data_IF_490160015432
#
_entry.id   IF_490160015432
#
_cell.length_a   1.000
_cell.length_b   1.000
_cell.length_c   1.000
_cell.angle_alpha   90.00
_cell.angle_beta   90.00
_cell.angle_gamma   90.00
#
_symmetry.space_group_name_H-M   'P 1'
#
loop_
_entity.id
_entity.type
_entity.pdbx_description
1 polymer ?
#
# COMPACT_ATOMS: atom_id res chain seq x y z
N UNK A 1 -3.75 -1.21 6.81
CA UNK A 1 -2.56 -1.95 6.36
C UNK A 1 -1.70 -1.65 5.98
N UNK A 2 -0.57 -2.05 6.25
CA UNK A 2 1.13 -1.46 5.26
C UNK A 2 1.93 -2.42 4.81
N UNK A 3 2.18 -3.72 5.07
CA UNK A 3 2.77 -4.42 4.37
C UNK A 3 2.02 -5.63 3.80
N UNK A 4 0.84 -5.51 4.34
CA UNK A 4 -0.47 -6.56 3.05
C UNK A 4 -0.23 -5.53 1.85
N UNK A 5 -0.50 -4.70 1.54
CA UNK A 5 -0.86 -3.26 0.27
C UNK A 5 0.86 -3.78 -0.03
N UNK A 6 1.48 -3.87 0.34
CA UNK A 6 3.36 -3.95 -0.44
C UNK A 6 3.17 -5.49 -0.74
N UNK A 7 2.27 -6.81 -0.34
CA UNK A 7 2.02 -7.70 -0.92
C UNK A 7 1.20 -7.80 -1.84
N UNK A 8 0.67 -7.21 -2.18
CA UNK A 8 -0.22 -6.69 -3.11
C UNK A 8 0.19 -6.13 -4.17
N UNK A 9 1.08 -5.19 -4.25
CA UNK A 9 1.69 -4.61 -5.27
C UNK A 9 2.69 -5.44 -6.17
N UNK A 10 3.21 -6.24 -4.85
CA UNK A 10 4.40 -7.88 -5.54
C UNK A 10 3.41 -9.23 -6.19
N UNK A 11 2.26 -8.96 -5.91
CA UNK A 11 0.95 -9.98 -6.27
C UNK A 11 1.02 -9.48 -7.98
N UNK A 12 0.59 -8.28 -7.80
CA UNK A 12 -0.01 -7.64 -9.21
C UNK A 12 1.56 -7.54 -10.14
N UNK A 13 2.67 -7.39 -9.97
CA UNK A 13 3.95 -7.50 -11.01
C UNK A 13 3.72 -9.10 -11.42
N UNK A 14 2.98 -10.04 -10.59
CA UNK A 14 3.36 -11.57 -11.44
C UNK A 14 2.71 -11.80 -11.87
N UNK A 15 1.64 -11.07 -11.95
CA UNK A 15 0.30 -10.93 -13.15
C UNK A 15 0.41 -9.95 -14.61
N UNK A 16 1.57 -8.61 -14.27
CA UNK A 16 1.99 -8.13 -15.29
C UNK A 16 3.48 -7.51 -15.26
N UNK A 17 4.00 -8.72 -15.11
CA UNK A 17 5.57 -7.87 -15.19
C UNK A 17 6.22 -7.22 -15.80
N UNK A 18 5.31 -6.12 -17.01
CA UNK A 18 6.23 -5.40 -17.61
C UNK A 18 6.09 -4.15 -16.98
N UNK A 19 5.26 -4.44 -15.92
CA UNK A 19 5.17 -2.77 -15.01
C UNK A 19 6.24 -2.59 -14.26
N UNK A 20 7.21 -1.77 -14.06
CA UNK A 20 7.50 -1.16 -12.91
C UNK A 20 7.68 -1.59 -11.49
N UNK A 21 8.25 -2.62 -10.60
CA UNK A 21 7.79 -2.82 -9.26
C UNK A 21 7.77 -1.30 -8.25
N UNK A 22 8.44 -0.37 -8.41
CA UNK A 22 8.13 0.94 -8.09
C UNK A 22 6.81 1.37 -7.88
N UNK A 23 6.59 1.38 -9.22
CA UNK A 23 4.91 2.02 -9.91
C UNK A 23 4.24 1.03 -9.46
N UNK A 24 4.21 -0.24 -9.34
CA UNK A 24 2.72 -1.16 -8.60
C UNK A 24 2.98 -0.85 -7.03
N UNK A 25 4.03 -1.25 -6.00
CA UNK A 25 4.31 -0.71 -5.22
C UNK A 25 3.59 0.89 -4.34
N UNK A 26 3.92 1.94 -5.13
CA UNK A 26 3.26 3.17 -5.28
C UNK A 26 1.83 3.27 -5.53
N UNK A 27 1.23 2.37 -6.21
CA UNK A 27 -0.03 2.39 -6.78
C UNK A 27 -0.85 1.80 -5.40
N UNK A 28 -0.10 0.39 -4.94
CA UNK A 28 -0.56 -0.15 -4.26
C UNK A 28 -0.80 0.71 -2.75
N UNK A 29 -0.21 1.42 -2.76
CA UNK A 29 0.43 2.40 -0.77
C UNK A 29 -0.13 3.67 -1.13
N UNK A 30 -0.52 4.25 -2.54
CA UNK A 30 -0.82 5.33 -2.54
C UNK A 30 -2.38 6.67 -1.89
N UNK A 31 -2.85 5.44 -1.32
CA UNK A 31 -4.08 5.91 -0.76
C UNK A 31 -2.99 5.83 0.65
N UNK A 32 -2.64 5.46 1.32
CA UNK A 32 -1.26 6.03 2.69
C UNK A 32 -0.67 6.95 2.38
N UNK A 33 -0.48 7.23 1.08
CA UNK A 33 0.91 8.61 0.52
C UNK A 33 0.31 9.75 0.68
N UNK A 34 -1.00 9.56 -0.22
CA UNK A 34 -2.07 11.10 0.35
C UNK A 34 -2.74 11.15 1.75
N UNK A 35 -3.13 10.04 2.54
CA UNK A 35 -3.43 9.93 3.56
C UNK A 35 -2.39 10.81 4.78
N UNK A 36 -0.90 10.52 4.65
CA UNK A 36 0.17 11.05 5.42
C UNK A 36 0.49 12.10 5.17
N UNK A 37 -0.45 12.95 3.87
CA UNK A 37 -0.11 14.51 3.21
C UNK A 37 -0.94 15.19 3.75
N UNK A 38 -2.14 14.44 3.33
CA UNK A 38 -3.09 15.41 3.52
C UNK A 38 -2.87 15.28 5.09
N UNK A 39 -2.95 14.88 6.04
CA UNK A 39 -2.34 14.88 7.30
C UNK A 39 -1.60 16.01 7.70
N UNK A 40 -0.17 16.06 7.20
CA UNK A 40 0.46 16.87 7.68
C UNK A 40 -0.40 18.40 6.96
N UNK A 41 -0.89 18.22 5.98
CA UNK A 41 -1.81 19.71 5.38
C UNK A 41 -2.74 20.22 6.10
N UNK A 42 -3.34 19.42 7.28
CA UNK A 42 -4.87 19.55 7.94
C UNK A 42 -6.22 19.56 7.16
N UNK A 43 -6.20 18.34 6.42
CA UNK A 43 -7.48 17.83 5.23
C UNK A 43 -7.89 17.02 6.30
N UNK A 44 -7.25 15.77 6.21
CA UNK A 44 -7.33 14.68 7.02
C UNK A 44 -6.87 14.77 8.37
N UNK A 45 -7.23 13.78 9.19
CA UNK A 45 -6.48 13.53 10.66
C UNK A 45 -6.51 12.09 11.09
N UNK A 46 -5.57 12.25 12.41
CA UNK A 46 -5.21 10.68 12.99
C UNK A 46 -6.33 11.17 14.44
N UNK A 47 -7.22 9.84 14.60
CA UNK A 47 -7.80 10.24 16.29
C UNK A 47 -7.07 9.21 16.69
N UNK A 48 -7.35 9.62 18.35
CA UNK A 48 -6.74 8.82 19.15
C UNK A 48 -6.46 7.58 19.07
N UNK A 49 -5.45 6.44 19.92
CA UNK A 49 -5.17 5.42 19.87
C UNK A 49 -6.18 4.34 20.40
N UNK A 50 -6.72 3.81 19.50
CA UNK A 50 -7.85 2.17 20.80
C UNK A 50 -6.91 1.41 20.79
N UNK A 51 -6.88 1.27 22.97
CA UNK A 51 -5.97 -0.13 23.45
C UNK A 51 -7.15 -0.80 23.33
N UNK A 52 -6.96 -2.18 22.58
CA UNK A 52 -7.74 -3.67 23.13
C UNK A 52 -7.53 -4.32 23.75
N UNK A 53 -6.05 -3.95 24.67
CA UNK A 53 -5.29 -4.94 25.59
C UNK A 53 -4.80 -6.20 24.77
N UNK A 54 -4.78 -6.11 23.67
CA UNK A 54 -4.37 -7.18 22.56
C UNK A 54 -3.30 -6.56 21.28
N UNK A 55 -3.12 -5.13 21.47
CA UNK A 55 -2.58 -4.56 20.85
C UNK A 55 -3.37 -3.16 20.37
N UNK A 56 -2.46 -1.95 19.69
CA UNK A 56 -3.39 -0.72 19.49
C UNK A 56 -3.27 0.02 17.97
N UNK A 57 -4.30 0.55 17.65
CA UNK A 57 -4.55 0.84 16.01
C UNK A 57 -4.99 2.52 16.24
N UNK A 58 -5.09 2.80 15.39
CA UNK A 58 -5.36 4.55 15.26
C UNK A 58 -6.40 4.45 14.18
N UNK A 59 -7.44 5.15 14.72
CA UNK A 59 -9.10 5.85 13.71
C UNK A 59 -8.33 6.63 13.12
N UNK A 60 -9.19 7.26 12.28
CA UNK A 60 -9.04 8.10 10.92
C UNK A 60 -10.26 8.88 10.69
N UNK A 61 -10.01 10.37 10.01
CA UNK A 61 -11.00 11.34 9.41
C UNK A 61 -9.98 11.25 7.75
N UNK A 62 -10.49 10.44 7.21
CA UNK A 62 -10.09 10.30 5.53
C UNK A 62 -11.03 9.96 4.41
N UNK A 63 -11.66 10.82 3.87
CA UNK A 63 -12.80 10.88 2.88
C UNK A 63 -11.99 10.72 1.65
N UNK A 64 -10.65 11.49 1.44
CA UNK A 64 -10.21 12.26 0.26
C UNK A 64 -9.34 10.95 0.15
N UNK A 65 -8.45 10.02 0.82
CA UNK A 65 -7.81 9.10 0.75
C UNK A 65 -8.31 7.86 0.37
N UNK A 66 -9.32 7.33 1.40
CA UNK A 66 -9.34 5.84 2.02
C UNK A 66 -11.29 5.68 1.76
N UNK A 67 -12.05 6.81 1.39
CA UNK A 67 -13.37 6.60 0.95
C UNK A 67 -13.65 5.68 -0.56
N UNK A 68 -14.31 5.18 -0.43
CA UNK A 68 -14.78 4.21 -1.63
C UNK A 68 -14.65 5.08 -3.05
N UNK A 69 -15.38 6.04 -3.00
CA UNK A 69 -15.62 7.21 -4.26
C UNK A 69 -14.44 7.32 -4.50
N UNK A 70 -13.61 8.02 -3.60
CA UNK A 70 -12.33 8.65 -3.63
C UNK A 70 -11.17 7.36 -3.82
N UNK A 71 -11.59 6.42 -3.74
CA UNK A 71 -10.80 5.00 -3.92
C UNK A 71 -10.81 4.68 -5.78
N UNK A 72 -12.18 4.87 -6.12
CA UNK A 72 -12.15 4.68 -7.44
C UNK A 72 -11.83 6.28 -7.64
N UNK A 73 -11.96 6.98 -8.02
CA UNK A 73 -11.56 8.36 -8.59
C UNK A 73 -9.64 8.14 -8.40
N UNK A 74 -9.24 8.00 -7.82
CA UNK A 74 -7.56 7.53 -7.79
C UNK A 74 -7.14 6.71 -8.71
N UNK A 75 -8.18 5.54 -8.10
CA UNK A 75 -7.61 4.03 -9.72
C UNK A 75 -8.22 4.30 -10.90
N UNK A 76 -9.57 5.43 -11.01
CA UNK A 76 -9.36 5.86 -12.73
C UNK A 76 -8.60 6.57 -12.69
N UNK A 77 -7.88 7.49 -12.74
CA UNK A 77 -6.74 8.24 -12.27
C UNK A 77 -5.61 7.67 -12.96
N UNK A 78 -5.17 6.56 -11.93
CA UNK A 78 -4.29 5.82 -12.36
C UNK A 78 -3.79 4.94 -13.24
N UNK A 79 -5.30 4.69 -14.13
CA UNK A 79 -5.25 3.33 -15.31
C UNK A 79 -5.10 5.10 -16.26
N UNK A 80 -5.76 6.23 -16.08
CA UNK A 80 -5.28 7.47 -16.97
C UNK A 80 -3.96 7.16 -17.46
N UNK A 81 -3.20 7.85 -15.92
CA UNK A 81 -1.87 7.78 -16.22
C UNK A 81 -1.27 6.61 -16.91
N UNK A 82 -1.48 5.39 -16.73
CA UNK A 82 -1.11 4.65 -17.35
C UNK A 82 -0.78 4.46 -18.57
N UNK A 83 -2.28 4.91 -18.69
CA UNK A 83 -2.61 4.61 -20.32
C UNK A 83 -1.83 5.52 -21.07
N UNK A 84 -1.92 7.05 -20.54
CA UNK A 84 -0.88 7.63 -21.15
C UNK A 84 0.34 7.97 -21.15
N UNK A 85 0.93 7.43 -20.04
CA UNK A 85 2.51 7.47 -19.30
C UNK A 85 2.90 5.96 -20.16
N UNK A 86 2.12 5.22 -20.87
CA UNK A 86 2.73 4.21 -21.31
C UNK A 86 2.49 3.99 -22.54
N UNK A 87 2.62 4.85 -22.79
CA UNK A 87 1.68 5.14 -24.60
C UNK A 87 2.62 4.60 -25.50
N UNK A 88 4.09 5.32 -25.30
CA UNK A 88 5.29 5.01 -26.08
C UNK A 88 5.89 3.67 -25.56
N UNK A 89 5.39 3.09 -25.16
CA UNK A 89 6.73 2.18 -23.98
C UNK A 89 5.88 0.65 -24.77
N UNK A 90 4.51 0.93 -24.26
CA UNK A 90 4.25 -0.49 -24.81
C UNK A 90 2.77 -0.60 -25.82
N UNK A 91 3.41 -1.11 -26.59
CA UNK A 91 1.57 -1.96 -27.49
C UNK A 91 0.62 -2.47 -26.41
N UNK A 92 -0.65 -2.34 -26.59
CA UNK A 92 -1.65 -3.07 -25.75
C UNK A 92 -1.35 -2.38 -24.61
N UNK A 93 -1.02 -1.24 -24.32
CA UNK A 93 -1.01 -0.85 -23.22
C UNK A 93 -2.22 -0.88 -22.10
N UNK A 94 -3.75 -1.06 -22.80
CA UNK A 94 -4.98 -1.37 -22.28
C UNK A 94 -4.68 -2.18 -20.48
N UNK A 95 -4.37 -3.21 -20.52
CA UNK A 95 -3.85 -4.53 -19.48
C UNK A 95 -2.54 -3.73 -18.60
N UNK A 96 -1.64 -3.06 -18.61
CA UNK A 96 -0.90 -2.74 -17.31
C UNK A 96 -1.59 -1.53 -17.34
N UNK A 97 -1.77 -0.77 -17.61
CA UNK A 97 -3.17 0.36 -17.13
C UNK A 97 -4.42 0.29 -16.08
N UNK A 98 -4.73 -0.76 -16.80
CA UNK A 98 -5.75 -1.35 -15.67
C UNK A 98 -5.25 -2.47 -14.33
N UNK A 99 -4.05 -2.59 -14.95
CA UNK A 99 -3.05 -3.38 -13.55
C UNK A 99 -2.67 -2.48 -12.49
N UNK A 100 -2.71 -0.86 -12.40
CA UNK A 100 -2.38 0.17 -11.71
C UNK A 100 -3.40 0.44 -11.17
N UNK A 101 -4.39 1.04 -12.00
CA UNK A 101 -5.34 1.16 -11.23
C UNK A 101 -6.44 -0.38 -10.09
N UNK A 102 -5.89 -1.49 -10.29
CA UNK A 102 -6.44 -2.55 -9.98
C UNK A 102 -5.14 -2.63 -8.74
N UNK A 103 -4.19 -2.15 -8.61
CA UNK A 103 -3.24 -2.23 -7.65
C UNK A 103 -3.65 -1.27 -6.28
N UNK A 104 -3.93 -0.17 -6.87
CA UNK A 104 -4.38 1.16 -5.91
C UNK A 104 -5.95 0.94 -5.57
N UNK A 105 -7.03 0.07 -6.10
CA UNK A 105 -8.14 -0.18 -5.56
C UNK A 105 -8.00 -1.62 -4.30
N UNK A 106 -6.96 -2.50 -4.64
CA UNK A 106 -6.71 -3.35 -3.86
C UNK A 106 -6.53 -2.71 -2.63
N UNK A 107 -6.36 -1.06 -2.40
CA UNK A 107 -5.74 -0.78 -1.16
C UNK A 107 -7.07 -0.99 -0.21
N UNK A 108 -8.06 -0.28 -1.20
CA UNK A 108 -9.32 -0.02 -0.59
C UNK A 108 -10.43 -1.09 0.11
N UNK A 109 -9.89 -2.53 -1.07
CA UNK A 109 -10.38 -3.51 -0.55
C UNK A 109 -9.80 -4.59 0.82
N UNK A 110 -8.61 -4.35 0.83
CA UNK A 110 -7.70 -4.56 2.04
C UNK A 110 -8.06 -4.04 3.34
N UNK A 111 -7.86 -2.43 3.08
CA UNK A 111 -8.72 -1.90 4.08
C UNK A 111 -9.74 -1.89 4.69
N UNK A 112 -10.66 -1.85 4.10
CA UNK A 112 -12.10 -2.78 4.69
C UNK A 112 -12.27 -3.79 5.66
N UNK A 113 -11.27 -4.89 5.39
CA UNK A 113 -10.91 -5.85 6.22
C UNK A 113 -10.67 -5.16 7.51
N UNK A 114 -9.36 -4.76 7.98
CA UNK A 114 -9.03 -4.23 8.94
C UNK A 114 -9.56 -3.10 10.04
N UNK A 115 -9.68 -1.94 9.30
CA UNK A 115 -10.41 -0.73 9.52
C UNK A 115 -11.74 -1.09 10.26
N UNK A 116 -12.00 -0.49 11.35
CA UNK A 116 -13.21 -0.29 11.90
C UNK A 116 -14.00 0.49 10.86
N UNK A 117 -15.62 0.65 11.20
CA UNK A 117 -16.21 1.42 10.39
C UNK A 117 -16.28 3.05 10.35
N UNK A 118 -15.67 3.21 10.30
CA UNK A 118 -14.82 4.41 9.90
C UNK A 118 -14.64 4.99 8.11
N UNK A 119 -14.42 3.90 7.23
CA UNK A 119 -14.46 4.18 5.87
C UNK A 119 -15.42 4.38 5.07
N UNK A 120 -15.16 6.22 4.43
CA UNK A 120 -16.63 6.82 4.14
C UNK A 120 -17.17 6.14 2.98
N UNK A 121 -18.12 6.11 2.00
CA UNK A 121 -18.22 5.92 1.01
C UNK A 121 -18.61 6.81 0.16
N UNK A 122 -19.29 8.33 0.41
CA UNK A 122 -18.39 9.05 -0.19
C UNK A 122 -18.92 10.41 0.45
N UNK A 123 -17.59 9.78 0.98
CA UNK A 123 -17.38 11.57 1.70
C UNK A 123 -17.57 11.37 3.21
N UNK A 124 -17.03 12.11 4.37
CA UNK A 124 -17.10 12.32 5.69
C UNK A 124 -18.45 12.16 6.15
N UNK A 125 -19.49 12.52 5.73
CA UNK A 125 -20.91 12.64 5.86
C UNK A 125 -21.55 11.34 5.58
N UNK A 126 -21.01 10.32 4.85
CA UNK A 126 -21.36 9.32 4.36
C UNK A 126 -21.76 7.95 5.19
N UNK A 127 -22.27 7.14 5.02
CA UNK A 127 -22.32 6.05 5.81
C UNK A 127 -20.85 5.35 5.54
N UNK A 128 -20.38 5.02 6.55
CA UNK A 128 -19.27 4.33 7.20
C UNK A 128 -18.53 2.60 7.07
N UNK A 129 -17.60 1.85 6.00
CA UNK A 129 -17.56 0.67 6.07
C UNK A 129 -16.31 0.27 6.86
N UNK A 130 -16.36 -1.16 7.30
CA UNK A 130 -14.85 -1.87 7.99
C UNK A 130 -15.36 -2.86 8.87
N UNK A 131 -14.95 -4.43 8.49
CA UNK A 131 -15.02 -4.68 9.19
C UNK A 131 -14.44 -5.47 11.07
N UNK A 132 -13.25 -4.33 10.92
CA UNK A 132 -13.04 -4.14 12.15
C UNK A 132 -11.61 -5.00 12.71
N UNK A 133 -11.07 -5.83 11.99
CA UNK A 133 -10.17 -6.71 12.42
C UNK A 133 -9.08 -6.26 13.26
N UNK A 134 -8.69 -4.95 13.01
CA UNK A 134 -8.01 -4.37 13.92
C UNK A 134 -8.10 -4.60 15.23
N UNK A 135 -9.64 -4.50 15.56
CA UNK A 135 -9.95 -4.98 17.05
C UNK A 135 -9.03 -6.89 17.57
N UNK A 136 -8.89 -7.55 16.42
CA UNK A 136 -8.23 -8.65 16.67
C UNK A 136 -7.04 -8.81 16.26
N UNK A 137 -6.02 -7.74 16.86
CA UNK A 137 -4.67 -7.25 16.12
C UNK A 137 -3.59 -8.54 16.28
N UNK A 138 -3.22 -9.90 16.88
CA UNK A 138 -3.01 -11.09 16.22
C UNK A 138 -3.28 -11.53 14.66
N UNK A 139 -4.82 -11.50 14.47
CA UNK A 139 -5.81 -11.88 13.25
C UNK A 139 -5.66 -10.93 12.32
N UNK A 140 -5.09 -9.52 12.44
CA UNK A 140 -4.68 -8.59 11.46
C UNK A 140 -3.69 -8.97 10.95
N UNK A 141 -2.19 -8.93 12.09
CA UNK A 141 -1.34 -9.26 11.85
C UNK A 141 -1.02 -10.61 10.99
N UNK A 142 -1.66 -11.42 11.55
CA UNK A 142 -1.30 -12.59 10.69
C UNK A 142 -1.78 -12.42 8.94
N UNK A 143 -2.69 -12.07 8.96
CA UNK A 143 -3.74 -11.54 7.20
C UNK A 143 -2.42 -10.42 6.71
N UNK A 144 -2.27 -9.51 7.23
CA UNK A 144 -0.97 -8.64 6.59
C UNK A 144 0.24 -9.27 6.14
N UNK A 145 0.87 -10.03 7.23
CA UNK A 145 2.51 -10.94 6.95
C UNK A 145 1.92 -11.71 6.12
N UNK A 146 0.83 -12.36 6.09
CA UNK A 146 0.43 -13.84 4.83
C UNK A 146 0.34 -12.90 3.72
N UNK A 147 0.25 -12.02 3.75
CA UNK A 147 -0.59 -11.43 2.16
C UNK A 147 1.00 -10.93 1.80
N UNK A 148 2.13 -9.72 2.65
CA UNK A 148 2.87 -10.19 2.15
C UNK A 148 3.77 -11.30 1.72
N UNK A 149 4.15 -12.71 2.93
CA UNK A 149 4.78 -13.79 2.45
C UNK A 149 4.55 -14.17 0.92
N UNK A 150 3.16 -13.96 0.50
CA UNK A 150 2.06 -14.55 -0.76
C UNK A 150 2.91 -13.74 -1.42
N UNK A 151 2.92 -11.97 -1.68
CA UNK A 151 3.19 -11.66 -2.90
C UNK A 151 4.73 -11.88 -2.77
N UNK A 152 5.78 -11.64 -2.22
CA UNK A 152 6.85 -11.71 -1.86
C UNK A 152 7.69 -13.36 -2.35
N UNK A 153 6.57 -14.22 -2.33
CA UNK A 153 7.18 -16.02 -2.61
C UNK A 153 6.81 -15.69 -4.20
N UNK A 154 5.35 -15.28 -4.43
CA UNK A 154 5.04 -15.11 -6.18
C UNK A 154 6.05 -14.36 -6.77
N UNK A 155 6.39 -13.42 -6.06
CA UNK A 155 7.14 -12.01 -6.86
C UNK A 155 8.38 -13.04 -7.54
N UNK A 156 9.21 -13.88 -6.29
CA UNK A 156 10.52 -14.11 -6.30
C UNK A 156 10.38 -15.11 -7.15
N UNK A 157 9.35 -16.20 -7.70
CA UNK A 157 8.96 -17.00 -8.32
C UNK A 157 8.96 -16.73 -9.55
N UNK A 158 8.59 -15.50 -9.88
CA UNK A 158 8.26 -14.90 -11.50
C UNK A 158 9.64 -14.51 -11.96
N UNK A 159 10.40 -13.34 -11.20
CA UNK A 159 10.97 -12.09 -11.66
C UNK A 159 12.01 -13.17 -11.12
N UNK A 160 13.08 -12.78 -12.35
CA UNK A 160 14.93 -13.34 -12.23
C UNK A 160 15.52 -11.83 -11.46
N UNK A 161 15.81 -11.86 -10.29
CA UNK A 161 16.99 -11.42 -10.26
C UNK A 161 18.14 -11.51 -9.66
N UNK A 162 19.28 -10.71 -9.70
CA UNK A 162 19.96 -11.24 -9.25
C UNK A 162 20.42 -10.97 -7.51
N UNK A 163 21.43 -12.11 -7.24
CA UNK A 163 21.30 -12.02 -5.78
C UNK A 163 21.25 -10.82 -4.92
N UNK A 164 21.84 -9.47 -4.94
CA UNK A 164 21.43 -8.19 -4.71
C UNK A 164 20.58 -8.07 -4.72
N UNK A 165 19.84 -7.64 -5.60
CA UNK A 165 18.45 -7.21 -5.71
C UNK A 165 17.43 -8.23 -4.97
N UNK A 166 17.47 -9.82 -5.47
CA UNK A 166 16.81 -10.65 -4.43
C UNK A 166 16.44 -10.45 -3.26
N UNK A 167 18.32 -10.27 -2.04
CA UNK A 167 18.22 -9.82 -0.98
C UNK A 167 17.52 -8.38 -0.60
N UNK A 168 17.75 -7.48 -1.35
CA UNK A 168 17.27 -5.79 -0.85
C UNK A 168 15.74 -6.21 -1.15
N UNK A 169 14.49 -6.76 -2.46
CA UNK A 169 13.49 -6.82 -1.64
C UNK A 169 13.07 -7.75 -0.52
N UNK A 170 13.66 -9.29 -0.19
CA UNK A 170 13.52 -9.64 0.76
C UNK A 170 14.08 -8.66 1.97
N UNK A 171 14.68 -8.07 2.16
CA UNK A 171 15.03 -7.54 3.32
C UNK A 171 14.38 -6.05 3.41
N UNK A 172 13.61 -5.27 2.36
CA UNK A 172 12.32 -4.50 2.50
C UNK A 172 11.39 -5.01 2.85
N UNK A 173 10.39 -6.13 2.45
CA UNK A 173 9.74 -6.94 2.93
C UNK A 173 9.94 -6.91 4.51
N UNK A 174 10.60 -7.64 4.78
CA UNK A 174 11.39 -8.24 6.27
C UNK A 174 11.29 -7.05 7.11
N UNK A 175 11.87 -6.20 7.10
CA UNK A 175 11.53 -4.54 7.71
C UNK A 175 10.53 -3.95 8.00
N UNK A 176 9.71 -4.16 6.36
CA UNK A 176 8.28 -3.60 6.72
C UNK A 176 7.38 -4.27 7.57
N UNK A 177 7.47 -5.67 7.41
CA UNK A 177 6.80 -6.75 8.27
C UNK A 177 7.21 -6.61 9.90
N UNK A 178 8.38 -6.54 10.08
CA UNK A 178 8.80 -6.13 11.61
C UNK A 178 8.13 -4.65 12.21
N UNK A 179 7.84 -3.68 11.08
CA UNK A 179 7.66 -2.56 11.75
C UNK A 179 6.15 -2.57 11.79
N UNK A 180 5.44 -3.32 10.93
CA UNK A 180 4.03 -3.46 10.97
C UNK A 180 3.41 -4.12 12.23
N UNK A 181 4.64 -5.34 12.60
CA UNK A 181 4.10 -6.35 14.06
C UNK A 181 4.58 -5.63 14.95
N UNK A 182 5.20 -4.94 14.95
CA UNK A 182 5.78 -3.78 16.31
C UNK A 182 4.97 -2.89 16.90
N UNK A 183 4.86 -1.96 15.44
CA UNK A 183 3.64 -1.09 15.69
C UNK A 183 2.61 -0.90 16.66
N UNK A 184 1.66 -2.02 17.03
CA UNK A 184 0.58 -1.93 17.98
C UNK A 184 1.26 -1.86 19.48
N UNK A 185 2.33 -2.51 19.51
CA UNK A 185 2.66 -2.63 21.10
C UNK A 185 3.77 -2.01 21.53
N UNK A 186 4.19 -1.07 20.31
CA UNK A 186 5.27 0.16 20.84
C UNK A 186 4.74 0.45 22.12
N UNK A 187 6.05 0.78 23.28
CA UNK A 187 5.70 1.16 24.53
C UNK A 187 5.82 3.00 24.84
N UNK A 188 5.36 3.50 24.99
CA UNK A 188 5.36 5.01 25.38
C UNK A 188 4.20 5.82 24.82
N UNK A 189 4.27 7.34 24.83
CA UNK A 189 3.63 8.26 24.41
C UNK A 189 3.66 7.81 22.61
N UNK A 190 2.61 8.44 21.97
CA UNK A 190 2.85 8.47 21.12
C UNK A 190 2.92 9.74 20.24
N UNK A 191 3.65 9.78 18.94
CA UNK A 191 4.36 10.93 18.80
C UNK A 191 3.31 11.68 17.97
N UNK A 192 3.48 12.87 17.95
CA UNK A 192 2.45 13.78 17.52
C UNK A 192 1.94 13.59 16.38
N UNK A 193 0.56 13.52 15.61
CA UNK A 193 0.25 13.17 14.12
C UNK A 193 0.94 13.99 13.21
N UNK A 194 1.51 15.11 13.38
CA UNK A 194 2.54 15.67 12.55
C UNK A 194 3.54 14.85 12.23
N UNK A 195 4.08 14.57 13.60
CA UNK A 195 5.77 13.35 13.56
C UNK A 195 5.29 12.44 12.75
N UNK A 196 4.24 11.77 13.05
CA UNK A 196 3.75 10.46 12.88
C UNK A 196 3.55 9.95 11.04
N UNK A 197 2.83 11.29 10.91
CA UNK A 197 2.68 11.72 9.00
C UNK A 197 3.88 12.04 8.59
N UNK A 198 4.68 12.45 8.84
CA UNK A 198 6.07 12.68 8.08
C UNK A 198 6.90 11.53 8.17
N UNK A 199 7.11 10.68 9.60
CA UNK A 199 7.46 9.69 9.27
C UNK A 199 7.08 8.43 8.50
N UNK A 200 5.93 8.34 8.45
CA UNK A 200 5.06 7.20 7.62
C UNK A 200 5.23 7.65 6.27
N UNK A 201 4.98 8.96 5.71
CA UNK A 201 4.81 9.12 4.02
C UNK A 201 6.50 9.10 3.76
N UNK A 202 7.54 9.49 5.24
CA UNK A 202 9.20 8.64 4.16
C UNK A 202 8.98 7.38 3.72
N UNK A 203 8.72 6.61 4.78
CA UNK A 203 8.44 5.18 4.73
C UNK A 203 8.20 4.42 3.39
N UNK A 204 6.39 5.73 3.17
CA UNK A 204 5.87 4.66 2.26
C UNK A 204 6.71 5.31 0.68
N UNK A 205 7.05 6.40 0.54
CA UNK A 205 8.15 7.38 0.13
C UNK A 205 9.25 6.09 -0.16
N UNK A 206 10.14 5.69 0.65
CA UNK A 206 11.46 4.93 0.63
C UNK A 206 10.68 3.60 0.17
N UNK A 207 10.25 2.71 0.41
CA UNK A 207 9.66 2.03 -0.12
C UNK A 207 9.06 1.51 -1.45
N UNK A 208 8.83 2.79 -2.18
CA UNK A 208 8.23 3.15 -3.65
C UNK A 208 9.79 3.06 -4.39
N UNK A 209 10.60 3.93 -3.63
CA UNK A 209 11.56 4.29 -4.17
C UNK A 209 12.67 2.92 -4.55
N UNK A 210 12.65 2.19 -3.31
CA UNK A 210 13.81 1.04 -3.25
C UNK A 210 12.66 0.08 -4.56
N UNK A 211 11.74 0.14 -4.75
CA UNK A 211 11.07 -0.50 -5.81
C UNK A 211 11.25 -0.16 -7.28
N UNK A 212 11.36 0.90 -7.63
CA UNK A 212 11.88 1.91 -8.45
C UNK A 212 13.68 1.56 -9.23
N UNK A 213 14.15 1.64 -7.72
CA UNK A 213 15.45 1.22 -8.05
C UNK A 213 16.10 -0.70 -7.91
N UNK A 214 15.17 -1.56 -7.67
CA UNK A 214 15.38 -2.66 -7.66
C UNK A 214 15.23 -3.03 -9.29
N UNK A 215 14.07 -2.31 -10.26
CA UNK A 215 13.95 -2.53 -11.53
C UNK A 215 14.18 -1.86 -12.56
N UNK A 216 15.41 -1.14 -12.10
CA UNK A 216 15.69 0.35 -13.20
C UNK A 216 16.74 0.23 -13.90
N UNK A 217 17.10 -1.62 -14.24
CA UNK A 217 17.84 -2.07 -15.55
C UNK A 217 17.39 -3.38 -15.78
N UNK A 218 16.26 -3.59 -15.33
CA UNK A 218 15.47 -4.74 -15.60
C UNK A 218 14.46 -4.29 -17.09
N UNK A 219 15.04 -3.03 -17.53
CA UNK A 219 14.51 -2.55 -19.23
C UNK A 219 14.67 -3.11 -19.99
N UNK A 220 13.02 -3.68 -20.65
CA UNK A 220 13.04 -3.91 -22.24
C UNK A 220 13.64 -5.26 -22.26
N UNK A 221 14.41 -5.88 -22.24
CA UNK A 221 14.96 -7.28 -22.68
C UNK A 221 14.31 -8.33 -21.99
N UNK A 222 13.55 -8.79 -21.67
CA UNK A 222 12.37 -9.86 -21.33
C UNK A 222 11.12 -10.05 -22.00
N UNK A 223 11.34 -9.56 -23.37
CA UNK A 223 10.31 -9.83 -24.33
C UNK A 223 11.01 -10.73 -25.35
N UNK A 224 11.38 -12.17 -24.90
CA UNK A 224 11.02 -12.84 -26.42
C UNK A 224 10.89 -14.35 -25.22
#
# INVERSE_FOLDING_TARGET
MFVGHIGAGLAVKRIEPRLNLGALLLAAVFADALLWLLVLLGVESVGAPVDTGRGKFFTFVFPYSHGLVASLVWSALAVLAGWFGLSKVYPGRARPACMLGLALFSHFVLDVIDHVPEMPLLGQGSPKVGLGLWQYMPAALALELGLAAAGLATYLARVRLSKGRRRLVTSLVLVAAVMTAAGPYAPGPLPPANALAAVSLAIVLAVTLAGFFVERRLGLAASV
#
